data_IF_846996329831
#
_entry.id   IF_846996329831
#
_cell.length_a   1.000
_cell.length_b   1.000
_cell.length_c   1.000
_cell.angle_alpha   90.00
_cell.angle_beta   90.00
_cell.angle_gamma   90.00
#
_symmetry.space_group_name_H-M   'P 1'
#
loop_
_entity.id
_entity.type
_entity.pdbx_description
1 polymer ?
#
# COMPACT_ATOMS: atom_id res chain seq x y z
N UNK A 1 11.84 25.79 0.49
CA UNK A 1 11.97 24.31 0.38
C UNK A 1 13.06 23.94 0.94
N UNK A 2 14.17 25.14 1.07
CA UNK A 2 15.66 25.17 1.29
C UNK A 2 15.68 25.00 2.75
N UNK A 3 14.82 25.83 3.37
CA UNK A 3 14.53 26.03 4.78
C UNK A 3 14.06 25.01 5.81
N UNK A 4 13.03 24.22 4.94
CA UNK A 4 12.85 23.10 5.39
C UNK A 4 13.82 21.58 5.83
N UNK A 5 15.04 21.83 4.98
CA UNK A 5 15.83 20.70 4.56
C UNK A 5 17.03 21.36 5.95
N UNK A 6 17.37 22.49 5.84
CA UNK A 6 17.98 23.50 7.06
C UNK A 6 17.40 22.71 8.55
N UNK A 7 16.56 22.77 8.75
CA UNK A 7 15.86 22.87 9.89
C UNK A 7 15.74 21.70 10.20
N UNK A 8 16.28 20.73 8.99
CA UNK A 8 15.97 19.06 9.54
C UNK A 8 16.84 18.86 11.15
N UNK A 9 16.71 18.13 11.82
CA UNK A 9 17.43 17.58 12.87
C UNK A 9 18.11 16.83 12.43
N UNK A 10 19.00 16.21 12.94
CA UNK A 10 19.66 15.20 12.41
C UNK A 10 20.32 14.73 11.10
N UNK A 11 21.02 13.65 10.30
CA UNK A 11 21.49 13.25 9.40
C UNK A 11 20.23 12.20 8.65
N UNK A 12 20.57 13.24 7.49
CA UNK A 12 19.79 12.45 5.97
C UNK A 12 19.86 11.13 5.61
N UNK A 13 19.37 9.75 6.37
CA UNK A 13 19.73 9.03 5.83
C UNK A 13 18.48 8.48 4.69
N UNK A 14 19.34 7.65 3.78
CA UNK A 14 18.42 7.45 2.28
C UNK A 14 17.68 5.93 2.97
N UNK A 15 16.78 5.79 2.47
CA UNK A 15 15.95 4.53 2.94
C UNK A 15 15.85 4.15 1.24
N UNK A 16 15.80 2.47 1.37
CA UNK A 16 15.34 2.25 0.05
C UNK A 16 13.18 2.05 0.05
N UNK A 17 13.37 2.65 -1.19
CA UNK A 17 12.13 1.75 -1.60
C UNK A 17 11.68 0.74 -2.11
N UNK A 18 11.03 -0.13 -1.52
CA UNK A 18 10.74 -1.48 -2.23
C UNK A 18 9.12 -1.80 -2.00
N UNK A 19 8.86 -2.52 -2.88
CA UNK A 19 7.41 -2.80 -3.50
C UNK A 19 7.35 -4.56 -3.90
N UNK A 20 6.75 -5.23 -3.30
CA UNK A 20 6.18 -6.52 -4.10
C UNK A 20 5.91 -6.75 -5.54
N UNK A 21 5.88 -7.63 -5.68
CA UNK A 21 5.25 -7.50 -7.52
C UNK A 21 3.96 -7.50 -7.76
N UNK A 22 3.64 -7.05 -9.25
CA UNK A 22 1.87 -6.94 -9.50
C UNK A 22 1.58 -8.46 -9.83
N UNK A 23 0.27 -8.32 -8.71
CA UNK A 23 -0.35 -9.53 -8.63
C UNK A 23 0.14 -10.35 -7.81
N UNK A 24 0.54 -9.94 -6.90
CA UNK A 24 1.14 -11.00 -5.36
C UNK A 24 -0.01 -11.31 -5.04
N UNK A 25 0.37 -12.64 -4.56
CA UNK A 25 -0.77 -13.27 -4.11
C UNK A 25 0.12 -14.90 -3.50
N UNK A 26 -1.17 -15.60 -2.71
CA UNK A 26 -0.41 -16.78 -1.54
C UNK A 26 -1.87 -18.10 -2.10
N UNK A 27 -1.01 -18.97 -1.95
CA UNK A 27 -2.36 -19.88 -1.57
C UNK A 27 -2.54 -20.04 -0.33
N UNK A 28 -4.11 -20.37 -0.11
CA UNK A 28 -4.28 -20.32 1.29
C UNK A 28 -3.54 -21.30 2.58
N UNK A 29 -2.59 -20.72 3.48
CA UNK A 29 -2.34 -21.77 4.36
C UNK A 29 -3.14 -21.86 5.87
N UNK A 30 -3.86 -22.59 6.48
CA UNK A 30 -4.74 -22.76 7.12
C UNK A 30 -4.02 -21.83 8.85
N UNK A 31 -4.98 -21.21 9.29
CA UNK A 31 -4.49 -20.51 10.72
C UNK A 31 -3.80 -19.38 10.49
N UNK A 32 -3.38 -19.25 9.17
CA UNK A 32 -2.38 -18.05 9.10
C UNK A 32 -2.75 -17.06 7.86
N UNK A 33 -2.75 -15.81 7.99
CA UNK A 33 -2.80 -14.89 7.03
C UNK A 33 -1.81 -13.42 7.53
N UNK A 34 -1.61 -13.03 6.40
CA UNK A 34 -0.59 -11.56 6.15
C UNK A 34 -1.51 -10.22 6.07
N UNK A 35 -1.04 -9.69 6.91
CA UNK A 35 -1.58 -8.10 6.84
C UNK A 35 -0.21 -6.92 6.41
N UNK A 36 -0.98 -5.55 5.64
CA UNK A 36 -0.10 -4.30 5.54
C UNK A 36 0.74 -4.92 4.47
N UNK A 37 2.22 -4.37 5.08
CA UNK A 37 3.26 -4.61 4.40
C UNK A 37 3.74 -5.79 4.45
N UNK A 38 3.41 -6.58 5.00
CA UNK A 38 3.32 -8.16 4.98
C UNK A 38 2.77 -8.99 3.68
N UNK A 39 1.67 -8.08 3.51
CA UNK A 39 0.54 -8.98 2.27
C UNK A 39 0.58 -8.07 1.01
N UNK A 40 1.20 -6.61 1.06
CA UNK A 40 0.94 -6.19 -0.04
C UNK A 40 1.41 -4.42 -0.13
N UNK A 41 3.21 -4.62 0.45
CA UNK A 41 3.73 -3.41 0.20
C UNK A 41 4.21 -2.91 -0.96
N UNK A 42 3.72 -1.87 -0.59
CA UNK A 42 3.80 -1.07 -2.22
C UNK A 42 5.17 0.26 -2.29
N UNK A 43 5.13 1.05 -3.49
CA UNK A 43 5.73 2.24 -3.11
C UNK A 43 4.54 3.42 -2.63
N UNK A 44 5.18 4.62 -1.94
CA UNK A 44 4.52 5.67 -0.93
C UNK A 44 3.73 6.37 -1.65
N UNK A 45 3.97 6.32 -3.10
CA UNK A 45 4.05 7.57 -4.07
C UNK A 45 2.15 7.84 -4.37
N UNK A 46 1.50 7.00 -4.10
CA UNK A 46 -0.07 7.23 -4.02
C UNK A 46 -0.53 7.50 -2.35
N UNK A 47 0.09 7.43 -1.92
CA UNK A 47 -0.36 7.64 -0.18
C UNK A 47 -0.75 6.39 0.44
N UNK A 48 -1.19 5.68 -0.08
CA UNK A 48 -2.39 4.69 0.44
C UNK A 48 -1.88 3.40 1.33
N UNK A 49 -0.80 3.45 1.53
CA UNK A 49 -0.44 2.20 2.44
C UNK A 49 -0.41 2.30 3.91
N UNK A 50 -0.27 3.14 4.66
CA UNK A 50 -0.80 2.87 5.84
C UNK A 50 -2.87 2.58 6.02
N UNK A 51 -3.24 3.11 5.25
CA UNK A 51 -4.87 3.31 5.38
C UNK A 51 -5.43 2.01 4.88
N UNK A 52 -4.59 1.37 4.02
CA UNK A 52 -4.81 -0.15 4.13
C UNK A 52 -4.27 -1.13 4.64
N UNK A 53 -3.43 -0.99 5.35
CA UNK A 53 -2.94 -1.67 6.45
C UNK A 53 -3.72 -1.43 8.03
N UNK A 54 -4.69 -0.21 7.96
CA UNK A 54 -5.70 0.21 9.14
C UNK A 54 -6.48 -0.89 8.61
N UNK A 55 -7.33 -0.99 6.97
CA UNK A 55 -8.16 -1.73 6.94
C UNK A 55 -7.98 -2.97 7.41
N UNK A 56 -6.72 -3.63 7.23
CA UNK A 56 -6.64 -5.18 7.47
C UNK A 56 -7.27 -5.87 8.67
N UNK A 57 -6.55 -4.63 9.72
CA UNK A 57 -6.44 -4.66 10.73
C UNK A 57 -7.56 -5.56 11.65
N UNK A 58 -8.61 -5.26 12.34
CA UNK A 58 -9.89 -5.69 12.08
C UNK A 58 -10.43 -6.65 11.28
N UNK A 59 -10.52 -6.64 9.96
CA UNK A 59 -11.73 -7.86 9.78
C UNK A 59 -11.14 -9.28 9.84
N UNK A 60 -10.08 -9.83 9.62
CA UNK A 60 -10.02 -10.80 10.31
C UNK A 60 -10.59 -11.28 11.56
N UNK A 61 -10.11 -10.61 12.65
CA UNK A 61 -10.05 -10.46 14.20
C UNK A 61 -11.76 -10.34 14.36
N UNK A 62 -12.59 -9.44 13.65
CA UNK A 62 -14.31 -9.39 13.99
C UNK A 62 -15.09 -10.55 13.52
N UNK A 63 -14.27 -10.80 12.24
CA UNK A 63 -14.87 -12.46 11.61
C UNK A 63 -14.82 -13.84 12.26
N UNK A 64 -13.30 -13.82 13.27
CA UNK A 64 -13.43 -14.81 13.75
C UNK A 64 -14.16 -14.97 15.07
N UNK A 65 -14.37 -13.92 15.85
CA UNK A 65 -15.09 -13.48 17.07
C UNK A 65 -16.55 -13.66 16.83
N UNK A 66 -16.96 -13.74 14.77
CA UNK A 66 -18.50 -13.62 14.84
C UNK A 66 -18.92 -15.18 14.63
N UNK A 67 -17.75 -16.00 14.25
CA UNK A 67 -18.09 -17.34 13.57
C UNK A 67 -16.76 -18.04 14.56
N UNK A 68 -16.34 -18.29 15.91
CA UNK A 68 -15.61 -18.90 16.32
C UNK A 68 -15.26 -20.44 16.24
N UNK A 69 -16.41 -21.22 15.68
CA UNK A 69 -16.23 -22.42 14.72
C UNK A 69 -16.17 -22.78 13.65
N UNK A 70 -15.78 -21.31 13.04
CA UNK A 70 -15.36 -21.58 11.57
C UNK A 70 -13.86 -20.24 11.72
N UNK A 71 -12.86 -20.84 12.12
CA UNK A 71 -11.05 -20.27 12.08
C UNK A 71 -11.06 -19.79 11.00
N UNK A 72 -11.42 -20.55 9.28
CA UNK A 72 -11.11 -20.55 8.13
C UNK A 72 -11.85 -19.54 7.00
N UNK A 73 -13.18 -19.68 7.39
CA UNK A 73 -14.23 -18.78 6.56
C UNK A 73 -13.44 -17.25 6.98
N UNK A 74 -13.10 -16.68 7.90
CA UNK A 74 -12.72 -14.91 8.05
C UNK A 74 -11.63 -14.78 7.44
N UNK A 75 -10.17 -15.44 7.51
CA UNK A 75 -9.29 -15.49 6.27
C UNK A 75 -9.19 -14.93 5.18
N UNK A 76 -10.00 -16.32 4.42
CA UNK A 76 -10.64 -16.72 3.31
C UNK A 76 -11.36 -15.54 2.67
N UNK A 77 -12.35 -14.91 3.03
CA UNK A 77 -13.41 -13.76 2.93
C UNK A 77 -12.18 -12.30 3.17
N UNK A 78 -10.99 -12.42 3.78
CA UNK A 78 -10.33 -11.39 3.65
C UNK A 78 -9.63 -11.46 3.28
N UNK A 79 -8.87 -12.06 2.53
CA UNK A 79 -7.92 -12.35 1.48
C UNK A 79 -8.39 -12.29 0.15
N UNK A 80 -10.04 -12.67 -0.08
CA UNK A 80 -10.63 -12.89 -1.44
C UNK A 80 -10.74 -10.89 -1.82
N UNK A 81 -11.08 -10.21 -0.55
CA UNK A 81 -10.71 -8.68 -0.58
C UNK A 81 -9.75 -8.25 -0.48
N UNK A 82 -8.97 -8.36 -0.27
CA UNK A 82 -7.35 -7.87 -0.08
C UNK A 82 -6.30 -7.81 -1.20
N UNK A 83 -6.77 -8.95 -2.32
CA UNK A 83 -5.93 -8.78 -3.33
C UNK A 83 -6.50 -7.91 -4.07
N UNK A 84 -7.29 -7.91 -4.84
CA UNK A 84 -7.88 -6.96 -5.22
C UNK A 84 -7.92 -5.75 -5.03
N UNK A 85 -8.45 -5.15 -3.87
CA UNK A 85 -7.37 -3.78 -3.34
C UNK A 85 -6.14 -3.20 -3.40
N UNK A 86 -5.64 -4.20 -2.87
CA UNK A 86 -3.79 -4.53 -2.94
C UNK A 86 -3.48 -4.10 -4.53
N UNK A 87 -3.60 -4.65 -4.89
CA UNK A 87 -3.70 -4.82 -6.67
C UNK A 87 -3.82 -3.42 -7.22
N UNK A 88 -4.92 -3.01 -6.79
CA UNK A 88 -5.36 -1.60 -7.40
C UNK A 88 -4.45 -0.04 -6.76
N UNK A 89 -3.98 -0.35 -5.63
CA UNK A 89 -3.43 0.54 -4.90
C UNK A 89 -1.73 0.06 -5.58
N UNK A 90 -1.11 -0.84 -5.22
CA UNK A 90 -0.39 -0.86 -6.01
C UNK A 90 -0.09 -0.41 -7.14
N UNK A 91 -0.95 -0.65 -8.40
CA UNK A 91 -0.93 -0.21 -9.80
C UNK A 91 -0.74 1.68 -9.67
N UNK A 92 -1.84 1.80 -8.64
CA UNK A 92 -1.74 3.79 -8.48
C UNK A 92 -0.42 4.33 -8.22
N UNK A 93 -0.13 3.50 -7.41
CA UNK A 93 1.34 4.10 -6.44
C UNK A 93 2.13 3.78 -7.59
N UNK A 94 2.79 2.80 -8.42
CA UNK A 94 3.59 2.99 -9.40
C UNK A 94 3.33 3.38 -10.35
N UNK A 95 2.20 4.29 -10.79
CA UNK A 95 1.77 5.25 -11.72
C UNK A 95 2.29 6.39 -11.35
N UNK A 96 2.19 6.65 -10.56
CA UNK A 96 2.99 7.93 -9.25
C UNK A 96 3.83 7.87 -9.57
N UNK A 97 4.99 6.97 -8.78
CA UNK A 97 6.08 7.08 -9.39
C UNK A 97 6.34 7.75 -10.15
N UNK A 98 6.14 6.79 -11.36
CA UNK A 98 6.47 7.28 -12.84
C UNK A 98 6.21 8.88 -12.90
N UNK A 99 5.37 9.20 -12.54
CA UNK A 99 4.82 10.70 -12.71
C UNK A 99 5.86 11.37 -12.25
N UNK A 100 6.46 11.11 -11.01
CA UNK A 100 7.04 11.96 -10.20
C UNK A 100 8.50 11.79 -10.00
N UNK A 101 9.13 10.43 -10.64
CA UNK A 101 10.46 10.45 -11.56
C UNK A 101 10.91 10.76 -13.29
N UNK A 102 9.82 11.00 -13.56
CA UNK A 102 9.96 11.04 -14.80
C UNK A 102 11.27 12.07 -15.29
N UNK A 103 12.07 11.98 -16.04
CA UNK A 103 12.99 12.71 -16.84
C UNK A 103 12.95 13.92 -16.84
N UNK A 104 11.72 14.64 -17.02
CA UNK A 104 11.48 15.87 -17.05
C UNK A 104 10.41 16.59 -16.20
N UNK A 105 10.59 15.56 -14.85
CA UNK A 105 9.68 16.13 -13.49
C UNK A 105 10.40 17.52 -12.82
N UNK A 106 9.10 18.22 -12.88
CA UNK A 106 7.86 18.30 -12.09
C UNK A 106 7.17 18.11 -13.18
N UNK A 107 7.13 18.16 -14.39
CA UNK A 107 6.26 18.61 -16.03
C UNK A 107 5.26 18.32 -16.06
N UNK A 108 5.33 16.69 -15.45
CA UNK A 108 4.35 15.62 -15.38
C UNK A 108 2.93 15.97 -14.69
N UNK A 109 3.24 16.04 -13.46
CA UNK A 109 2.42 16.91 -12.30
C UNK A 109 1.90 17.83 -12.64
N UNK A 110 2.60 18.63 -13.32
CA UNK A 110 1.73 19.90 -13.37
C UNK A 110 0.79 20.04 -14.89
N UNK A 111 1.22 18.84 -15.76
CA UNK A 111 0.13 18.92 -16.62
C UNK A 111 -0.68 18.50 -16.44
N UNK A 112 -0.90 16.97 -15.47
CA UNK A 112 -1.56 16.71 -14.82
C UNK A 112 -2.81 17.79 -13.94
N UNK A 113 -2.06 18.49 -13.25
CA UNK A 113 -3.28 19.37 -12.54
C UNK A 113 -4.16 20.44 -13.23
N UNK A 114 -3.18 20.80 -14.60
CA UNK A 114 -4.00 21.95 -15.62
C UNK A 114 -4.70 20.79 -16.10
N UNK A 115 -4.68 20.06 -16.71
CA UNK A 115 -6.17 18.79 -16.78
C UNK A 115 -7.30 19.09 -16.46
N UNK A 116 -7.37 19.47 -15.30
CA UNK A 116 -7.98 19.15 -14.51
C UNK A 116 -8.94 20.47 -13.63
N UNK A 117 -8.41 21.42 -14.22
CA UNK A 117 -8.88 22.99 -14.53
C UNK A 117 -9.54 23.37 -15.22
#
# INVERSE_FOLDING_TARGET
>A
MRALIADADGVLVPRRIHALPFGHRWDRTPGVTLLGDAAHLMSPFAGEGANLAMLDGPEPGLALAAHPDDTEAAPTAYEARLFPRSEAAAAESARSGVLLFRADAPQGLVDAFAAHS
#
